data_IF_062861999299
#
_entry.id   IF_062861999299
#
_cell.length_a   1.000
_cell.length_b   1.000
_cell.length_c   1.000
_cell.angle_alpha   90.00
_cell.angle_beta   90.00
_cell.angle_gamma   90.00
#
_symmetry.space_group_name_H-M   'P 1'
#
loop_
_entity.id
_entity.type
_entity.pdbx_description
1 polymer ?
#
# COMPACT_ATOMS: atom_id res chain seq x y z
N UNK A 1 -31.82 7.01 17.72
CA UNK A 1 -30.88 6.54 15.80
C UNK A 1 -30.22 5.65 16.00
N UNK A 2 -29.00 5.48 16.82
CA UNK A 2 -28.01 4.47 16.89
C UNK A 2 -28.58 2.86 16.84
N UNK A 3 -29.24 2.63 17.61
CA UNK A 3 -29.93 1.54 17.90
C UNK A 3 -30.63 0.99 16.85
N UNK A 4 -31.35 1.64 15.98
CA UNK A 4 -31.80 1.01 14.87
C UNK A 4 -30.98 1.33 13.49
N UNK A 5 -29.82 1.57 13.36
CA UNK A 5 -28.77 1.67 12.56
C UNK A 5 -28.12 0.52 13.02
N UNK A 6 -28.37 -0.20 14.39
CA UNK A 6 -27.47 -1.37 14.84
C UNK A 6 -28.18 -2.84 14.66
N UNK A 7 -29.94 -2.41 14.69
CA UNK A 7 -30.63 -3.40 14.01
C UNK A 7 -30.71 -3.57 12.63
N UNK A 8 -30.75 -2.59 11.78
CA UNK A 8 -30.87 -2.56 10.17
C UNK A 8 -29.42 -3.41 9.81
N UNK A 9 -28.23 -3.06 10.08
CA UNK A 9 -26.72 -3.78 10.30
C UNK A 9 -26.79 -5.14 10.46
N UNK A 10 -27.51 -5.67 11.44
CA UNK A 10 -27.65 -7.10 11.65
C UNK A 10 -27.97 -7.48 10.74
N UNK A 11 -29.62 -7.51 10.74
CA UNK A 11 -30.16 -7.67 10.00
C UNK A 11 -29.60 -7.96 7.92
N UNK A 12 -28.66 -7.05 7.23
CA UNK A 12 -28.37 -7.07 6.51
C UNK A 12 -27.12 -7.79 6.65
N UNK A 13 -26.55 -8.69 7.83
CA UNK A 13 -25.58 -9.69 7.80
C UNK A 13 -25.98 -10.79 8.15
N UNK A 14 -27.04 -10.86 8.38
CA UNK A 14 -27.78 -12.11 9.04
C UNK A 14 -27.09 -13.53 8.43
N UNK A 15 -26.98 -13.22 7.24
CA UNK A 15 -26.25 -14.75 6.08
C UNK A 15 -24.96 -14.69 6.88
N UNK A 16 -24.18 -13.85 6.93
CA UNK A 16 -22.33 -14.29 7.38
C UNK A 16 -22.41 -14.82 8.62
N UNK A 17 -23.79 -14.32 9.85
CA UNK A 17 -23.49 -15.51 10.75
C UNK A 17 -23.74 -17.05 10.52
N UNK A 18 -23.61 -17.08 9.30
CA UNK A 18 -24.35 -18.72 9.22
C UNK A 18 -22.84 -19.29 9.25
N UNK A 19 -22.65 -20.32 10.01
CA UNK A 19 -21.22 -21.28 10.09
C UNK A 19 -20.56 -21.99 8.64
N UNK A 20 -21.53 -21.98 7.76
CA UNK A 20 -21.47 -22.68 6.97
C UNK A 20 -21.00 -21.49 5.47
N UNK A 21 -21.16 -20.52 5.93
CA UNK A 21 -20.88 -19.13 4.54
C UNK A 21 -19.35 -19.48 4.48
N UNK A 22 -18.89 -19.54 3.27
CA UNK A 22 -17.53 -19.79 2.14
C UNK A 22 -16.63 -18.59 2.77
N UNK A 23 -16.46 -17.73 4.09
CA UNK A 23 -15.28 -17.19 4.03
C UNK A 23 -13.77 -17.18 3.04
N UNK A 24 -13.54 -18.29 2.79
CA UNK A 24 -12.47 -18.57 1.78
C UNK A 24 -12.52 -18.09 0.20
N UNK A 25 -14.14 -17.60 -0.25
CA UNK A 25 -14.17 -16.87 -1.38
C UNK A 25 -13.67 -15.60 -2.08
N UNK A 26 -12.64 -15.84 -2.71
CA UNK A 26 -11.79 -14.52 -3.56
C UNK A 26 -12.97 -13.80 -4.21
N UNK A 27 -13.90 -14.54 -4.67
CA UNK A 27 -14.96 -13.92 -5.80
C UNK A 27 -15.67 -13.15 -4.50
N UNK A 28 -16.28 -13.58 -3.13
CA UNK A 28 -16.74 -12.86 -2.57
C UNK A 28 -16.08 -11.33 -2.29
N UNK A 29 -14.92 -10.95 -2.24
CA UNK A 29 -14.04 -9.80 -1.70
C UNK A 29 -13.60 -9.01 -2.83
N UNK A 30 -13.54 -10.26 -4.16
CA UNK A 30 -13.47 -9.07 -4.92
C UNK A 30 -14.73 -8.37 -5.68
N UNK A 31 -15.89 -9.13 -5.66
CA UNK A 31 -17.10 -8.57 -6.04
C UNK A 31 -17.90 -7.28 -4.91
N UNK A 32 -17.89 -7.56 -3.44
CA UNK A 32 -18.28 -6.90 -2.63
C UNK A 32 -17.35 -5.48 -1.88
N UNK A 33 -18.03 -4.31 -1.89
CA UNK A 33 -17.73 -3.48 -1.24
C UNK A 33 -17.26 -3.53 0.29
N UNK A 34 -16.62 -4.01 0.99
CA UNK A 34 -16.58 -4.46 2.71
C UNK A 34 -16.80 -3.36 3.27
N UNK A 35 -17.93 -2.69 4.23
CA UNK A 35 -17.40 -1.69 5.37
C UNK A 35 -16.55 -1.81 6.21
N UNK A 36 -15.68 -1.36 6.98
CA UNK A 36 -14.76 -1.36 8.55
C UNK A 36 -15.47 -1.90 9.36
N UNK A 37 -16.42 -1.41 9.63
CA UNK A 37 -17.63 -1.65 10.20
C UNK A 37 -17.96 -3.20 10.17
N UNK A 38 -17.97 -4.05 9.14
CA UNK A 38 -18.51 -5.25 8.54
C UNK A 38 -16.94 -6.06 9.31
N UNK A 39 -15.84 -5.57 8.46
CA UNK A 39 -14.95 -6.15 8.62
C UNK A 39 -14.33 -6.13 10.31
N UNK A 40 -14.51 -5.15 11.18
CA UNK A 40 -14.47 -5.61 12.69
C UNK A 40 -15.38 -6.65 13.27
N UNK A 41 -16.85 -6.20 13.06
CA UNK A 41 -17.36 -7.20 13.55
C UNK A 41 -17.09 -9.11 13.37
N UNK A 42 -16.66 -9.10 11.61
CA UNK A 42 -16.32 -10.49 11.33
C UNK A 42 -14.38 -10.72 11.07
N UNK A 43 -14.05 -9.90 12.43
CA UNK A 43 -12.16 -9.79 12.09
C UNK A 43 -11.78 -11.27 12.29
N UNK A 44 -12.51 -12.23 12.85
CA UNK A 44 -12.00 -13.31 13.00
C UNK A 44 -12.22 -14.44 11.60
N UNK A 45 -13.50 -14.07 10.98
CA UNK A 45 -13.94 -14.69 10.26
C UNK A 45 -13.02 -14.44 8.43
N UNK A 46 -13.02 -13.23 8.38
CA UNK A 46 -12.46 -13.25 7.04
C UNK A 46 -11.08 -13.19 6.47
N UNK A 47 -11.09 -13.36 5.68
CA UNK A 47 -9.58 -13.94 4.86
C UNK A 47 -8.51 -12.44 4.98
N UNK A 48 -7.76 -12.13 5.65
CA UNK A 48 -6.94 -11.05 5.83
C UNK A 48 -6.10 -10.76 4.96
N UNK A 49 -6.32 -11.57 3.90
CA UNK A 49 -4.83 -11.03 2.32
C UNK A 49 -5.92 -10.99 1.50
N UNK A 50 -6.87 -11.40 1.44
CA UNK A 50 -8.16 -10.80 0.73
C UNK A 50 -8.90 -9.36 0.58
N UNK A 51 -8.86 -9.49 1.92
CA UNK A 51 -9.17 -8.08 2.66
C UNK A 51 -8.10 -6.62 1.93
N UNK A 52 -6.63 -7.35 2.43
CA UNK A 52 -5.58 -6.50 1.86
C UNK A 52 -5.23 -6.08 0.33
N UNK A 53 -5.99 -6.81 -0.19
CA UNK A 53 -6.22 -6.94 -1.43
C UNK A 53 -7.10 -6.06 -2.16
N UNK A 54 -8.08 -6.40 -2.05
CA UNK A 54 -9.43 -6.28 -2.81
C UNK A 54 -10.44 -5.12 -2.32
N UNK A 55 -9.83 -4.76 -0.81
CA UNK A 55 -10.77 -3.38 0.39
C UNK A 55 -9.82 -1.93 0.16
N UNK A 56 -10.73 -1.12 -0.51
CA UNK A 56 -9.84 0.07 0.55
C UNK A 56 -10.14 0.32 2.04
N UNK A 57 -9.26 0.15 2.30
CA UNK A 57 -8.89 0.14 3.85
C UNK A 57 -8.22 1.07 4.56
N UNK A 58 -8.75 1.93 5.26
CA UNK A 58 -7.85 3.14 6.32
C UNK A 58 -7.15 2.75 6.81
N UNK A 59 -5.69 3.26 7.46
CA UNK A 59 -4.89 3.50 8.04
C UNK A 59 -5.02 3.16 9.65
N UNK A 60 -5.97 3.48 9.66
CA UNK A 60 -6.94 3.58 11.35
C UNK A 60 -7.44 2.20 11.50
N UNK A 61 -7.58 1.49 10.12
CA UNK A 61 -7.78 0.40 10.43
C UNK A 61 -6.66 -1.07 10.05
N UNK A 62 -5.95 -0.55 9.53
CA UNK A 62 -4.46 -1.29 9.33
C UNK A 62 -3.98 -0.84 10.30
N UNK A 63 -3.95 0.04 11.36
CA UNK A 63 -2.78 -0.02 12.37
C UNK A 63 -4.14 -0.96 13.98
N UNK A 64 -5.23 -1.15 13.78
CA UNK A 64 -5.63 -1.59 14.47
C UNK A 64 -5.91 -3.29 14.47
N UNK A 65 -5.36 -3.32 13.03
CA UNK A 65 -5.30 -4.91 12.65
C UNK A 65 -4.03 -5.23 12.38
N UNK A 66 -2.88 -4.41 12.69
CA UNK A 66 -1.51 -4.94 12.16
C UNK A 66 -1.23 -6.31 12.21
N UNK A 67 -1.35 -7.02 13.54
CA UNK A 67 -0.61 -8.34 13.15
C UNK A 67 -1.60 -9.47 12.17
N UNK A 68 -3.14 -8.67 11.24
CA UNK A 68 -3.35 -9.93 11.05
C UNK A 68 -3.33 -9.61 9.53
N UNK A 69 -3.43 -8.13 9.24
CA UNK A 69 -3.02 -7.59 7.89
C UNK A 69 -1.91 -8.29 7.11
N UNK A 70 -2.46 -8.99 5.29
CA UNK A 70 -0.85 -9.02 4.89
C UNK A 70 -0.04 -8.05 4.13
N UNK A 71 0.80 -7.70 5.24
CA UNK A 71 1.90 -6.73 5.12
C UNK A 71 2.43 -6.39 3.41
N UNK A 72 3.06 -7.36 3.27
CA UNK A 72 3.35 -7.12 1.32
C UNK A 72 2.09 -6.80 0.66
N UNK A 73 0.97 -7.25 0.68
CA UNK A 73 -0.30 -6.98 -0.14
C UNK A 73 -0.89 -5.44 0.47
N UNK A 74 -0.70 -5.01 1.70
CA UNK A 74 -0.60 -3.97 1.85
C UNK A 74 -0.19 -2.95 1.20
N UNK A 75 1.32 -3.41 1.32
CA UNK A 75 2.34 -2.17 0.66
C UNK A 75 2.29 -2.13 -0.94
N UNK A 76 1.85 -3.45 -1.56
CA UNK A 76 1.67 -3.19 -2.74
C UNK A 76 0.13 -2.30 -3.43
N UNK A 77 -1.17 -2.63 -2.29
CA UNK A 77 -2.23 -2.32 -3.05
C UNK A 77 -3.08 -1.19 -2.18
N UNK A 78 -2.68 -0.96 -0.96
CA UNK A 78 -3.03 0.43 -0.03
C UNK A 78 -2.32 1.22 -0.56
N UNK A 79 -3.69 2.56 -0.43
CA UNK A 79 -2.47 4.11 -0.73
C UNK A 79 -2.05 4.67 0.59
N UNK A 80 -1.06 4.46 1.23
CA UNK A 80 -0.11 4.92 2.24
C UNK A 80 0.02 6.32 2.61
N UNK A 81 -0.26 7.13 3.57
CA UNK A 81 0.88 8.01 3.64
C UNK A 81 2.87 7.66 3.95
N UNK A 82 3.60 8.57 3.77
CA UNK A 82 4.69 8.32 4.18
C UNK A 82 4.88 8.32 5.65
N UNK A 83 4.25 9.27 6.56
CA UNK A 83 3.93 9.10 7.66
C UNK A 83 3.50 7.68 8.41
N UNK A 84 2.91 7.12 7.56
CA UNK A 84 2.53 5.61 7.87
C UNK A 84 3.20 4.52 7.67
N UNK A 85 4.20 5.00 6.53
CA UNK A 85 5.33 4.06 6.10
C UNK A 85 6.12 4.33 7.41
N UNK A 86 6.49 4.94 7.73
CA UNK A 86 7.77 5.36 8.36
C UNK A 86 7.26 5.17 9.94
N UNK A 87 5.67 4.47 10.41
CA UNK A 87 5.76 4.34 11.45
C UNK A 87 5.53 2.39 11.37
N UNK A 88 5.64 1.88 10.18
CA UNK A 88 5.42 0.47 10.13
C UNK A 88 6.96 0.57 9.33
N UNK A 89 7.62 0.77 8.98
CA UNK A 89 9.15 1.11 8.14
C UNK A 89 9.61 -0.86 8.55
N UNK A 90 9.20 -1.40 9.59
CA UNK A 90 10.12 -2.75 9.89
C UNK A 90 9.12 -3.82 9.26
N UNK A 91 7.62 -3.37 9.27
CA UNK A 91 6.39 -4.44 8.52
C UNK A 91 6.36 -4.37 7.25
N UNK A 92 6.76 -2.95 6.48
CA UNK A 92 6.10 -2.97 5.15
C UNK A 92 7.37 -3.35 4.03
N UNK A 93 6.65 -4.20 2.62
CA UNK A 93 7.50 -4.37 1.67
C UNK A 93 8.29 -3.55 1.20
N UNK A 94 9.31 -3.19 1.24
CA UNK A 94 10.09 -2.00 0.80
C UNK A 94 10.42 -1.95 -0.92
N UNK A 95 10.20 -2.89 -1.65
CA UNK A 95 10.38 -3.19 -3.38
C UNK A 95 9.02 -2.93 -3.57
N UNK A 96 7.69 -3.17 -2.61
CA UNK A 96 6.48 -2.69 -3.24
C UNK A 96 6.12 -1.61 -2.88
N UNK A 97 6.96 -0.79 -1.72
CA UNK A 97 6.74 0.62 -1.26
C UNK A 97 7.61 1.17 -2.32
N UNK A 98 8.53 0.58 -2.97
CA UNK A 98 9.27 1.79 -4.13
C UNK A 98 8.66 1.85 -5.31
N UNK A 99 7.87 0.59 -6.07
CA UNK A 99 7.20 0.46 -6.70
C UNK A 99 5.73 1.56 -7.35
N UNK A 100 4.97 0.92 -5.65
CA UNK A 100 3.32 1.53 -5.87
C UNK A 100 3.60 2.19 -4.84
N UNK A 101 3.93 2.78 -4.38
CA UNK A 101 3.64 4.07 -3.57
C UNK A 101 4.19 5.71 -4.44
N UNK A 102 3.36 6.81 -4.07
CA UNK A 102 4.63 7.69 -4.56
C UNK A 102 4.63 8.05 -3.28
N UNK A 103 6.14 8.42 -3.24
CA UNK A 103 7.80 8.73 -2.63
C UNK A 103 8.33 9.95 -2.83
N UNK A 104 7.92 11.40 -1.86
CA UNK A 104 8.84 12.11 -1.81
C UNK A 104 10.23 12.36 -1.89
N UNK A 105 11.29 12.86 -2.93
CA UNK A 105 12.51 12.79 -2.39
C UNK A 105 13.51 13.22 -0.66
N UNK A 106 12.48 13.49 -0.47
CA UNK A 106 12.73 13.74 1.05
C UNK A 106 13.04 12.60 2.11
N UNK A 107 11.55 11.56 1.96
CA UNK A 107 11.27 10.23 2.17
C UNK A 107 12.14 9.58 1.57
N UNK A 108 12.69 9.74 0.69
CA UNK A 108 13.62 8.68 -0.13
C UNK A 108 15.36 8.77 0.15
N UNK A 109 15.42 10.34 0.43
CA UNK A 109 16.54 10.38 1.39
C UNK A 109 16.75 10.04 2.76
N UNK A 110 15.42 9.84 2.90
CA UNK A 110 15.65 9.27 5.19
C UNK A 110 15.64 7.70 5.30
N UNK A 111 14.80 6.94 3.69
CA UNK A 111 15.01 5.49 3.92
C UNK A 111 16.04 5.27 2.69
N UNK A 112 17.08 5.91 2.29
CA UNK A 112 17.87 5.70 0.71
C UNK A 112 18.60 3.93 1.22
N UNK A 113 18.81 3.59 2.84
CA UNK A 113 19.23 2.09 2.72
C UNK A 113 18.37 0.62 3.12
N UNK A 114 16.92 1.53 2.42
CA UNK A 114 15.67 1.14 2.66
C UNK A 114 14.91 0.59 1.22
N UNK A 115 14.71 1.42 0.58
CA UNK A 115 14.32 1.68 -0.95
C UNK A 115 14.93 0.37 -1.54
N UNK A 116 14.14 0.47 -3.13
CA UNK A 116 14.70 -0.39 -4.01
C UNK A 116 14.94 0.62 -5.09
N UNK A 117 16.44 0.91 -5.26
CA UNK A 117 16.98 1.87 -6.30
C UNK A 117 16.68 1.34 -7.34
N UNK A 118 15.95 0.46 -8.27
CA UNK A 118 15.91 -0.04 -9.11
C UNK A 118 14.17 0.66 -9.23
N UNK A 119 13.32 0.01 -8.28
CA UNK A 119 11.89 0.68 -8.68
C UNK A 119 11.72 2.10 -8.35
N UNK A 120 12.43 2.84 -7.59
CA UNK A 120 13.09 3.85 -7.53
C UNK A 120 13.38 4.36 -8.76
N UNK A 121 14.26 4.24 -9.55
CA UNK A 121 14.35 4.80 -10.55
C UNK A 121 13.56 4.83 -11.79
N UNK A 122 12.43 3.86 -12.09
CA UNK A 122 11.57 3.48 -12.89
C UNK A 122 10.12 3.89 -12.70
N UNK A 123 9.98 4.06 -11.11
CA UNK A 123 8.01 4.49 -10.62
C UNK A 123 8.41 5.77 -10.28
N UNK A 124 9.55 6.43 -9.33
CA UNK A 124 9.43 7.56 -9.01
C UNK A 124 10.15 8.89 -9.71
N UNK A 125 9.06 10.22 -9.35
CA UNK A 125 9.63 11.19 -10.48
C UNK A 125 11.13 12.19 -9.71
N UNK A 126 12.28 11.74 -10.34
CA UNK A 126 13.13 12.19 -9.61
C UNK A 126 13.63 13.57 -10.36
N UNK A 127 13.66 14.70 -9.57
CA UNK A 127 14.80 15.88 -9.85
C UNK A 127 15.79 15.73 -10.49
N UNK A 128 16.76 16.37 -11.35
CA UNK A 128 18.27 15.94 -11.56
C UNK A 128 19.36 16.13 -10.36
N UNK A 129 18.68 17.29 -9.54
CA UNK A 129 19.82 17.16 -8.48
C UNK A 129 19.71 16.14 -7.21
N UNK A 130 18.39 15.60 -7.32
CA UNK A 130 18.42 14.10 -6.53
C UNK A 130 18.97 13.46 -7.18
N UNK A 131 19.31 13.38 -9.00
CA UNK A 131 19.28 12.21 -9.02
C UNK A 131 21.13 12.14 -9.38
N UNK A 132 21.84 13.72 -9.35
CA UNK A 132 23.15 13.77 -9.25
C UNK A 132 23.59 13.37 -7.64
N UNK A 133 23.34 13.65 -6.60
CA UNK A 133 22.84 13.67 -5.43
C UNK A 133 22.99 11.29 -4.96
N UNK A 134 22.15 10.95 -5.95
CA UNK A 134 22.15 9.65 -5.85
C UNK A 134 23.06 9.00 -6.88
N UNK A 135 23.60 9.70 -7.56
CA UNK A 135 24.20 8.59 -8.98
C UNK A 135 24.88 7.19 -9.16
N UNK A 136 25.28 7.19 -7.79
CA UNK A 136 25.92 5.98 -7.46
C UNK A 136 25.14 4.52 -7.09
N UNK A 137 23.86 5.14 -6.77
CA UNK A 137 22.57 4.01 -6.68
C UNK A 137 21.71 3.94 -7.59
N UNK A 138 21.10 4.97 -8.60
CA UNK A 138 20.49 4.97 -9.31
C UNK A 138 20.94 3.89 -10.44
N UNK A 139 19.46 3.44 -11.32
CA UNK A 139 19.77 2.62 -12.62
C UNK A 139 20.03 3.48 -13.29
N UNK A 140 21.01 3.80 -14.05
CA UNK A 140 21.31 4.95 -15.30
C UNK A 140 20.44 4.57 -16.56
N UNK A 141 20.59 3.54 -16.60
CA UNK A 141 19.27 3.06 -18.08
C UNK A 141 18.06 3.21 -17.74
N UNK A 142 17.29 3.14 -15.99
CA UNK A 142 15.98 3.48 -16.16
C UNK A 142 15.93 4.76 -16.18
N UNK A 143 16.62 5.64 -15.29
CA UNK A 143 16.58 6.65 -15.23
C UNK A 143 16.64 7.75 -16.89
N UNK A 144 17.57 7.32 -17.85
CA UNK A 144 17.42 7.41 -18.84
C UNK A 144 15.97 7.62 -19.68
N UNK A 145 15.04 6.64 -19.61
CA UNK A 145 14.27 6.01 -20.64
C UNK A 145 12.89 6.37 -19.24
N UNK A 146 12.78 6.67 -18.03
CA UNK A 146 11.39 7.13 -17.58
C UNK A 146 11.93 8.27 -16.96
N UNK A 147 13.15 8.96 -16.75
CA UNK A 147 13.06 10.56 -16.32
C UNK A 147 13.08 11.81 -17.15
N UNK A 148 12.74 13.01 -17.06
CA UNK A 148 12.50 14.15 -17.70
C UNK A 148 14.01 14.64 -17.69
N UNK A 149 14.85 14.64 -18.56
CA UNK A 149 16.49 15.18 -18.49
C UNK A 149 16.30 16.47 -19.55
N UNK A 150 17.20 17.47 -18.63
CA UNK A 150 17.53 18.29 -19.82
C UNK A 150 18.52 17.89 -20.64
N UNK A 151 18.80 18.55 -21.71
CA UNK A 151 19.72 18.00 -22.70
C UNK A 151 21.21 18.69 -22.32
N UNK A 152 21.35 19.58 -20.72
CA UNK A 152 22.78 19.90 -20.28
C UNK A 152 22.62 18.41 -18.82
N UNK A 153 21.86 17.98 -18.57
CA UNK A 153 22.18 16.80 -17.49
C UNK A 153 22.71 15.91 -18.48
N UNK A 154 22.01 15.25 -19.21
CA UNK A 154 22.35 14.59 -20.86
C UNK A 154 23.85 14.69 -21.01
N UNK A 155 24.30 15.46 -21.52
CA UNK A 155 25.98 16.14 -21.39
C UNK A 155 26.45 15.47 -20.77
N UNK A 156 26.42 15.40 -19.28
CA UNK A 156 26.99 15.35 -18.46
C UNK A 156 27.10 14.31 -17.78
N UNK A 157 26.34 13.06 -18.18
CA UNK A 157 26.23 11.84 -17.15
C UNK A 157 26.00 10.47 -18.74
N UNK A 158 25.27 10.92 -19.79
CA UNK A 158 24.88 10.15 -20.85
C UNK A 158 25.61 9.97 -22.02
#
# INVERSE_FOLDING_TARGET
MKYFKDIKRKLEWEKYYNPNFDWGDYGFYKKNKLSEDFIREFQNKVNWTYISINQKISEDLIREFKNKVNWPMISCYQILSENFIREFKNRVDWEDISEYQKLSENFIREFKDKVNWHEVSIHQTLSEDFIREFKDKVNWTYISFYQKLSGEFIREFI
#
